data_IF_495885976569
#
_entry.id   IF_495885976569
#
_cell.length_a   1.000
_cell.length_b   1.000
_cell.length_c   1.000
_cell.angle_alpha   90.00
_cell.angle_beta   90.00
_cell.angle_gamma   90.00
#
_symmetry.space_group_name_H-M   'P 1'
#
loop_
_entity.id
_entity.type
_entity.pdbx_description
1 polymer ?
#
# COMPACT_ATOMS: atom_id res chain seq x y z
N UNK A 1 -4.32 -27.67 -20.26
CA UNK A 1 -4.75 -26.57 -19.00
C UNK A 1 -2.94 -26.29 -18.50
N UNK A 2 -2.10 -26.59 -19.12
CA UNK A 2 -0.66 -26.79 -18.73
C UNK A 2 0.15 -25.34 -19.17
N UNK A 3 -0.29 -24.91 -19.61
CA UNK A 3 -0.08 -23.40 -20.55
C UNK A 3 0.39 -22.21 -19.54
N UNK A 4 -0.07 -22.27 -18.85
CA UNK A 4 -0.69 -20.70 -17.61
C UNK A 4 -0.16 -21.31 -16.70
N UNK A 5 0.83 -22.31 -16.09
CA UNK A 5 1.37 -22.28 -14.90
C UNK A 5 2.66 -21.69 -15.31
N UNK A 6 3.45 -22.05 -16.12
CA UNK A 6 4.95 -21.84 -16.76
C UNK A 6 4.67 -20.25 -16.93
N UNK A 7 3.59 -19.67 -17.77
CA UNK A 7 3.28 -18.49 -18.09
C UNK A 7 4.06 -17.15 -17.10
N UNK A 8 3.28 -17.39 -15.70
CA UNK A 8 3.63 -16.76 -14.59
C UNK A 8 4.82 -16.73 -14.44
N UNK A 9 5.57 -17.64 -14.27
CA UNK A 9 6.90 -18.13 -13.74
C UNK A 9 7.98 -16.94 -14.39
N UNK A 10 7.61 -17.59 -15.99
CA UNK A 10 8.15 -16.78 -17.44
C UNK A 10 8.24 -15.17 -17.16
N UNK A 11 7.19 -14.77 -16.76
CA UNK A 11 6.69 -13.43 -16.36
C UNK A 11 7.56 -12.45 -15.28
N UNK A 12 7.62 -13.26 -14.28
CA UNK A 12 8.54 -13.43 -12.88
C UNK A 12 9.57 -13.31 -13.34
N UNK A 13 10.64 -13.98 -13.72
CA UNK A 13 11.60 -14.18 -13.76
C UNK A 13 12.02 -13.13 -15.10
N UNK A 14 11.23 -13.04 -16.37
CA UNK A 14 11.51 -11.70 -17.09
C UNK A 14 11.34 -10.31 -16.12
N UNK A 15 10.65 -10.04 -15.89
CA UNK A 15 10.22 -8.77 -15.29
C UNK A 15 11.25 -8.29 -13.85
N UNK A 16 10.96 -9.07 -13.39
CA UNK A 16 11.65 -8.71 -11.64
C UNK A 16 12.68 -10.00 -11.61
N UNK A 17 13.64 -10.86 -12.19
CA UNK A 17 14.36 -12.19 -12.12
C UNK A 17 14.28 -12.42 -11.03
N UNK A 18 13.01 -12.79 -10.53
CA UNK A 18 12.79 -14.00 -9.25
C UNK A 18 12.44 -15.12 -10.17
N UNK A 19 12.67 -16.09 -9.52
CA UNK A 19 12.47 -17.39 -9.92
C UNK A 19 11.03 -18.36 -9.47
N UNK A 20 10.66 -17.63 -7.73
CA UNK A 20 9.93 -18.09 -6.97
C UNK A 20 8.90 -16.78 -7.22
N UNK A 21 7.34 -17.08 -6.27
CA UNK A 21 6.98 -16.65 -5.62
C UNK A 21 7.14 -16.67 -4.40
N UNK A 22 6.73 -15.39 -3.42
CA UNK A 22 6.38 -15.59 -2.29
C UNK A 22 5.11 -17.03 -1.62
N UNK A 23 4.75 -17.17 -0.93
CA UNK A 23 3.83 -18.54 -0.72
C UNK A 23 2.20 -18.03 -0.91
N UNK A 24 2.37 -17.26 -0.55
CA UNK A 24 0.73 -16.17 -1.01
C UNK A 24 0.47 -15.94 -2.15
N UNK A 25 1.92 -15.10 -2.65
CA UNK A 25 1.72 -14.51 -4.30
C UNK A 25 0.74 -15.40 -5.48
N UNK A 26 1.46 -16.38 -5.43
CA UNK A 26 1.21 -17.13 -6.58
C UNK A 26 -0.19 -17.68 -6.47
N UNK A 27 -1.05 -18.19 -4.92
CA UNK A 27 -1.84 -18.42 -4.98
C UNK A 27 -3.27 -17.09 -5.05
N UNK A 28 -2.82 -15.54 -5.07
CA UNK A 28 -3.90 -14.73 -5.00
C UNK A 28 -3.65 -15.00 -6.78
N UNK A 29 -2.17 -14.84 -7.31
CA UNK A 29 -2.42 -14.50 -9.04
C UNK A 29 -3.17 -15.72 -9.87
N UNK A 30 -3.17 -17.01 -9.14
CA UNK A 30 -3.76 -17.41 -9.96
C UNK A 30 -5.16 -17.96 -9.30
N UNK A 31 -5.32 -17.34 -8.65
CA UNK A 31 -7.45 -17.28 -8.07
C UNK A 31 -7.94 -16.03 -8.94
N UNK A 32 -7.38 -14.59 -8.72
CA UNK A 32 -7.59 -13.39 -9.95
C UNK A 32 -7.14 -14.34 -11.27
N UNK A 33 -6.60 -14.88 -12.05
CA UNK A 33 -6.52 -15.56 -13.23
C UNK A 33 -7.72 -16.17 -13.40
N UNK A 34 -7.92 -16.82 -12.42
CA UNK A 34 -9.46 -18.19 -12.56
C UNK A 34 -10.69 -17.28 -12.56
N UNK A 35 -10.57 -15.94 -12.69
CA UNK A 35 -11.31 -15.12 -12.80
C UNK A 35 -12.45 -15.17 -11.35
N UNK A 36 -11.75 -15.11 -10.13
CA UNK A 36 -12.49 -15.18 -9.03
C UNK A 36 -12.17 -14.15 -8.72
N UNK A 37 -13.51 -12.94 -7.83
CA UNK A 37 -12.98 -12.03 -6.99
C UNK A 37 -11.89 -12.67 -5.77
N UNK A 38 -11.03 -11.67 -5.11
CA UNK A 38 -9.97 -12.01 -3.96
C UNK A 38 -9.59 -10.77 -3.37
N UNK A 39 -9.91 -10.87 -2.24
CA UNK A 39 -9.41 -10.43 -1.17
C UNK A 39 -7.89 -10.70 -0.90
N UNK A 40 -7.14 -9.90 -0.63
CA UNK A 40 -5.50 -10.39 -0.83
C UNK A 40 -5.31 -9.38 0.36
N UNK A 41 -4.97 -10.17 1.94
CA UNK A 41 -4.52 -9.51 2.71
C UNK A 41 -3.23 -9.68 3.20
N UNK A 42 -2.02 -8.75 2.62
CA UNK A 42 -0.78 -8.96 2.54
C UNK A 42 -0.16 -7.80 3.10
N UNK A 43 1.30 -8.08 4.25
CA UNK A 43 1.70 -6.87 4.93
C UNK A 43 2.14 -5.77 3.89
N UNK A 44 2.68 -4.53 4.31
CA UNK A 44 3.32 -3.90 3.68
C UNK A 44 5.05 -4.48 3.38
N UNK A 45 5.53 -4.26 2.08
CA UNK A 45 6.40 -4.70 1.49
C UNK A 45 6.41 -6.20 1.22
N UNK A 46 5.54 -7.10 1.10
CA UNK A 46 5.01 -8.21 1.50
C UNK A 46 4.88 -8.59 -0.60
N UNK A 47 4.94 -7.46 -1.25
CA UNK A 47 4.79 -7.61 -3.13
C UNK A 47 3.38 -7.82 -3.07
N UNK A 48 2.66 -6.82 -2.60
CA UNK A 48 1.50 -6.79 -3.11
C UNK A 48 1.40 -6.20 -5.17
N UNK A 49 2.14 -5.26 -5.30
CA UNK A 49 2.17 -4.91 -6.11
C UNK A 49 2.24 -6.25 -7.74
N UNK A 50 3.13 -6.99 -6.96
CA UNK A 50 3.34 -8.08 -7.95
C UNK A 50 2.08 -8.91 -8.05
N UNK A 51 1.26 -9.01 -7.76
CA UNK A 51 -0.26 -10.11 -7.49
C UNK A 51 -0.77 -9.60 -8.19
N UNK A 52 -1.04 -8.37 -9.04
CA UNK A 52 -1.76 -7.92 -10.16
C UNK A 52 -1.20 -7.26 -11.69
N UNK A 53 0.10 -7.12 -10.88
CA UNK A 53 1.10 -6.86 -12.30
C UNK A 53 1.52 -8.03 -13.04
N UNK A 54 1.91 -9.17 -12.47
CA UNK A 54 2.17 -10.57 -13.30
C UNK A 54 0.78 -11.19 -14.24
N UNK A 55 -0.56 -11.04 -13.58
CA UNK A 55 -1.70 -11.30 -14.32
C UNK A 55 -2.08 -10.16 -15.59
N UNK A 56 -1.30 -9.03 -15.13
CA UNK A 56 -2.05 -7.87 -15.89
C UNK A 56 -0.70 -8.28 -17.50
N UNK A 57 0.25 -8.80 -16.96
CA UNK A 57 1.47 -9.25 -18.11
C UNK A 57 1.10 -10.24 -18.92
N UNK A 58 0.96 -11.51 -18.07
CA UNK A 58 -0.01 -12.80 -18.38
C UNK A 58 -0.70 -13.02 -19.50
N UNK A 59 -1.93 -11.73 -18.87
CA UNK A 59 -3.35 -12.26 -19.88
C UNK A 59 -3.30 -11.43 -20.95
N UNK A 60 -4.40 -11.60 -21.80
CA UNK A 60 -4.60 -10.60 -22.89
C UNK A 60 -5.55 -10.09 -22.26
N UNK A 61 -5.88 -8.73 -22.39
CA UNK A 61 -6.57 -7.40 -22.12
C UNK A 61 -5.92 -6.51 -21.10
N UNK A 62 -6.52 -5.61 -20.80
CA UNK A 62 -6.05 -4.88 -19.39
C UNK A 62 -6.04 -5.32 -18.34
N UNK A 63 -5.28 -4.54 -17.46
CA UNK A 63 -5.24 -4.96 -15.97
C UNK A 63 -5.88 -3.35 -15.32
N UNK A 64 -6.51 -2.68 -15.20
CA UNK A 64 -7.19 -1.72 -14.11
C UNK A 64 -6.31 -1.28 -13.14
N UNK A 65 -5.57 -0.72 -12.83
CA UNK A 65 -5.28 -0.42 -11.40
C UNK A 65 -5.84 0.67 -10.25
N UNK A 66 -6.50 0.81 -9.03
CA UNK A 66 -7.35 1.67 -8.68
C UNK A 66 -6.21 1.63 -7.87
N UNK A 67 -6.03 3.38 -7.51
CA UNK A 67 -5.23 4.01 -6.35
C UNK A 67 -5.52 4.87 -5.51
N UNK A 68 -5.84 5.17 -4.21
CA UNK A 68 -5.82 6.21 -3.64
C UNK A 68 -5.68 7.55 -4.14
N UNK A 69 -4.61 7.47 -4.80
CA UNK A 69 -3.96 9.05 -5.28
C UNK A 69 -5.02 9.44 -6.86
N UNK A 70 -5.48 8.25 -7.53
CA UNK A 70 -5.96 8.69 -8.77
C UNK A 70 -7.40 7.66 -8.77
N UNK A 71 -8.22 7.23 -7.73
CA UNK A 71 -9.51 7.31 -7.47
C UNK A 71 -10.25 7.78 -8.28
N UNK A 72 -10.18 9.66 -7.96
CA UNK A 72 -10.85 10.80 -8.59
C UNK A 72 -10.81 10.79 -10.03
N UNK A 73 -9.97 9.64 -10.43
CA UNK A 73 -10.11 9.69 -12.18
C UNK A 73 -11.33 8.92 -12.63
N UNK A 74 -11.62 7.82 -11.57
CA UNK A 74 -13.12 6.67 -11.99
C UNK A 74 -14.23 7.88 -12.19
N UNK A 75 -14.16 9.24 -11.90
CA UNK A 75 -15.39 10.23 -12.11
C UNK A 75 -15.16 10.92 -13.64
N UNK A 76 -14.36 10.60 -14.49
CA UNK A 76 -14.25 11.70 -15.49
C UNK A 76 -15.47 11.17 -16.11
N UNK A 77 -15.79 11.68 -17.31
CA UNK A 77 -16.52 11.17 -18.57
C UNK A 77 -15.62 10.28 -19.68
N UNK A 78 -14.58 10.97 -19.82
CA UNK A 78 -12.92 10.72 -20.38
C UNK A 78 -13.19 9.21 -20.34
N UNK A 79 -13.15 8.82 -18.71
CA UNK A 79 -12.77 7.19 -18.46
C UNK A 79 -13.91 6.46 -18.66
N UNK A 80 -14.87 7.23 -18.46
CA UNK A 80 -16.30 6.27 -18.31
C UNK A 80 -16.64 5.79 -19.76
N UNK A 81 -16.15 6.69 -20.73
CA UNK A 81 -16.43 6.17 -22.44
C UNK A 81 -15.98 5.07 -22.52
N UNK A 82 -14.54 5.33 -22.49
CA UNK A 82 -13.29 4.38 -23.03
C UNK A 82 -13.16 3.31 -22.56
N UNK A 83 -13.69 3.10 -20.70
CA UNK A 83 -12.81 1.74 -20.11
C UNK A 83 -14.23 0.52 -20.86
N UNK A 84 -15.55 1.23 -21.31
CA UNK A 84 -16.28 0.12 -21.73
C UNK A 84 -16.06 -0.51 -23.37
N UNK A 85 -14.95 0.41 -24.01
CA UNK A 85 -14.33 -0.04 -24.87
C UNK A 85 -13.14 -0.98 -24.95
N UNK A 86 -12.67 -1.53 -23.64
CA UNK A 86 -11.33 -1.72 -23.26
C UNK A 86 -11.23 -3.11 -23.02
N UNK A 87 -10.81 -3.92 -23.71
CA UNK A 87 -10.76 -5.14 -23.10
C UNK A 87 -10.30 -5.54 -21.79
N UNK A 88 -10.91 -5.34 -21.27
CA UNK A 88 -10.48 -5.65 -19.20
C UNK A 88 -10.44 -6.85 -18.96
N UNK A 89 -9.30 -7.43 -18.31
CA UNK A 89 -9.07 -8.77 -17.88
C UNK A 89 -8.96 -9.02 -16.33
N UNK A 90 -8.85 -7.51 -15.51
CA UNK A 90 -8.73 -7.72 -14.22
C UNK A 90 -8.78 -6.21 -14.29
N UNK A 91 -9.48 -5.82 -12.50
CA UNK A 91 -9.46 -4.73 -12.07
C UNK A 91 -9.13 -5.10 -10.64
N UNK A 92 -7.92 -4.46 -10.55
CA UNK A 92 -6.53 -4.35 -8.95
C UNK A 92 -7.38 -2.90 -8.14
N UNK A 93 -7.86 -3.26 -7.20
CA UNK A 93 -7.86 -2.15 -6.13
C UNK A 93 -6.87 -2.32 -4.88
N UNK A 94 -6.23 -1.31 -5.06
CA UNK A 94 -4.99 -1.00 -4.16
C UNK A 94 -5.15 -0.47 -3.55
N UNK A 95 -4.67 -0.60 -1.94
CA UNK A 95 -5.46 0.01 -0.77
C UNK A 95 -7.04 0.16 -0.20
N UNK A 96 -7.62 -1.63 -0.75
CA UNK A 96 -8.91 -1.59 -0.62
C UNK A 96 -9.41 -1.00 1.08
N UNK A 97 -9.06 -1.23 1.64
CA UNK A 97 -9.26 -0.72 3.06
C UNK A 97 -9.71 0.56 3.00
N UNK A 98 -9.59 1.64 2.28
CA UNK A 98 -10.07 3.18 1.92
C UNK A 98 -11.31 2.90 1.37
N UNK A 99 -12.05 2.21 1.16
CA UNK A 99 -13.32 2.06 0.72
C UNK A 99 -14.30 1.93 1.91
N UNK A 100 -14.21 1.24 3.11
CA UNK A 100 -14.88 1.02 4.29
C UNK A 100 -14.61 2.33 5.43
N UNK A 101 -15.77 2.62 5.79
CA UNK A 101 -15.76 4.17 6.66
C UNK A 101 -15.51 3.13 8.06
N UNK A 102 -15.19 1.99 8.54
CA UNK A 102 -14.56 1.43 9.61
C UNK A 102 -13.19 1.64 9.86
N UNK A 103 -12.11 1.80 8.21
CA UNK A 103 -11.22 1.76 7.41
C UNK A 103 -10.39 3.09 8.36
N UNK A 104 -9.03 3.34 8.48
CA UNK A 104 -8.62 4.39 8.96
C UNK A 104 -8.19 5.52 8.33
N UNK A 105 -8.49 5.59 6.89
CA UNK A 105 -7.95 5.86 5.42
C UNK A 105 -9.67 5.84 4.57
N UNK A 106 -10.85 6.45 5.07
CA UNK A 106 -11.87 6.37 4.61
C UNK A 106 -11.76 7.40 2.96
N UNK A 107 -12.15 6.77 2.00
CA UNK A 107 -11.93 7.93 0.63
C UNK A 107 -13.26 7.83 -0.25
N UNK A 108 -14.21 8.67 -0.07
CA UNK A 108 -15.51 8.51 -0.81
C UNK A 108 -15.50 7.87 -2.34
N UNK A 109 -14.24 8.45 -2.65
CA UNK A 109 -14.25 7.96 -4.38
C UNK A 109 -13.92 6.30 -4.73
N UNK A 110 -13.54 5.85 -3.45
CA UNK A 110 -13.53 4.39 -3.80
C UNK A 110 -15.34 3.62 -3.63
N UNK A 111 -15.71 4.10 -3.37
CA UNK A 111 -17.08 3.65 -3.60
C UNK A 111 -18.21 3.43 -4.68
N UNK A 112 -17.22 4.53 -5.51
CA UNK A 112 -17.58 4.46 -6.98
C UNK A 112 -16.62 3.24 -7.96
N UNK A 113 -15.66 2.55 -7.06
CA UNK A 113 -15.77 1.33 -7.75
C UNK A 113 -16.30 0.56 -8.03
N UNK A 114 -17.89 0.71 -7.30
CA UNK A 114 -18.61 -0.27 -7.63
C UNK A 114 -19.61 -0.31 -8.99
N UNK A 115 -19.37 1.33 -9.55
CA UNK A 115 -20.08 1.50 -10.38
C UNK A 115 -18.83 1.26 -11.64
N UNK A 116 -18.01 1.45 -11.52
CA UNK A 116 -16.92 0.80 -12.62
C UNK A 116 -17.22 -1.05 -13.01
N UNK A 117 -16.91 -1.60 -11.68
CA UNK A 117 -17.65 -2.77 -12.07
C UNK A 117 -18.90 -3.53 -12.71
N UNK A 118 -19.83 -2.17 -12.52
CA UNK A 118 -21.31 -2.54 -13.59
C UNK A 118 -20.98 -2.26 -14.78
N UNK A 119 -20.10 -1.67 -15.42
CA UNK A 119 -19.15 -1.28 -16.85
C UNK A 119 -18.89 -2.36 -17.40
N UNK A 120 -17.66 -3.46 -15.65
CA UNK A 120 -17.20 -4.45 -16.53
C UNK A 120 -17.67 -5.90 -15.97
N UNK A 121 -18.57 -6.21 -16.81
CA UNK A 121 -18.78 -7.65 -15.82
C UNK A 121 -18.36 -8.89 -16.64
N UNK A 122 -18.20 -9.16 -15.77
CA UNK A 122 -17.50 -10.61 -15.52
C UNK A 122 -16.07 -10.50 -15.24
N UNK A 123 -15.15 -9.51 -15.04
CA UNK A 123 -14.42 -8.79 -14.73
C UNK A 123 -13.69 -9.05 -12.94
N UNK A 124 -12.87 -10.00 -12.85
CA UNK A 124 -12.55 -10.24 -11.92
C UNK A 124 -11.94 -8.97 -11.13
N UNK A 125 -12.16 -8.83 -9.84
CA UNK A 125 -11.96 -7.93 -8.64
C UNK A 125 -10.45 -8.32 -7.58
N UNK A 126 -9.15 -7.91 -7.98
CA UNK A 126 -8.82 -8.69 -6.94
C UNK A 126 -8.24 -7.01 -6.15
N UNK A 127 -8.59 -7.40 -4.70
CA UNK A 127 -8.66 -6.52 -4.00
C UNK A 127 -7.79 -6.30 -2.85
N UNK A 128 -6.91 -5.84 -2.46
CA UNK A 128 -5.17 -5.53 -2.25
C UNK A 128 -5.08 -4.50 -0.65
N UNK A 129 -4.78 -5.12 0.78
CA UNK A 129 -4.83 -4.03 1.51
C UNK A 129 -3.54 -4.55 2.50
N UNK A 130 -2.71 -4.02 3.18
CA UNK A 130 -2.15 -4.31 4.53
C UNK A 130 -2.65 -5.05 5.59
N UNK A 131 -3.80 -4.31 6.06
CA UNK A 131 -4.44 -4.53 7.27
C UNK A 131 -6.05 -3.96 6.76
N UNK A 132 -6.63 -5.36 7.47
CA UNK A 132 -8.04 -5.42 7.10
C UNK A 132 -8.92 -6.23 8.79
N UNK A 133 -9.13 -5.17 9.15
CA UNK A 133 -10.42 -6.04 10.35
C UNK A 133 -11.46 -6.89 9.78
N UNK A 134 -11.75 -8.22 10.66
CA UNK A 134 -13.03 -8.61 10.17
C UNK A 134 -13.99 -7.79 9.54
N UNK A 135 -14.19 -6.75 10.14
CA UNK A 135 -15.53 -5.72 9.64
C UNK A 135 -15.29 -5.22 8.17
N UNK A 136 -13.57 -4.63 8.21
CA UNK A 136 -13.79 -4.00 7.09
C UNK A 136 -13.33 -4.49 5.99
N UNK A 137 -12.63 -6.18 6.19
CA UNK A 137 -12.74 -7.01 5.05
C UNK A 137 -14.20 -7.57 4.48
N UNK A 138 -15.00 -7.48 5.48
CA UNK A 138 -16.53 -8.20 5.05
C UNK A 138 -16.89 -6.25 4.33
N UNK A 139 -16.57 -5.64 4.83
CA UNK A 139 -17.25 -4.22 3.96
C UNK A 139 -16.66 -4.29 2.78
N UNK A 140 -15.20 -3.97 2.75
CA UNK A 140 -14.74 -4.51 1.24
C UNK A 140 -15.36 -5.05 0.21
N UNK A 141 -15.57 -6.66 0.42
CA UNK A 141 -16.09 -7.25 -0.62
C UNK A 141 -17.55 -7.32 -0.75
N UNK A 142 -18.39 -6.98 0.15
CA UNK A 142 -19.42 -5.89 0.34
C UNK A 142 -19.64 -4.56 -0.76
N UNK A 143 -18.95 -3.70 -0.90
CA UNK A 143 -18.90 -2.69 -1.64
C UNK A 143 -18.28 -2.84 -2.80
N UNK A 144 -17.56 -3.84 -3.19
CA UNK A 144 -17.23 -4.70 -4.46
C UNK A 144 -17.60 -5.30 -4.95
N UNK A 145 -19.09 -5.86 -4.18
CA UNK A 145 -20.13 -6.75 -4.75
C UNK A 145 -19.87 -8.22 -5.02
N UNK A 146 -18.74 -8.94 -4.67
CA UNK A 146 -18.15 -9.99 -4.29
C UNK A 146 -19.31 -11.00 -4.34
N UNK A 147 -18.93 -12.23 -5.71
CA UNK A 147 -20.01 -13.12 -5.79
C UNK A 147 -20.01 -14.01 -5.10
N UNK A 148 -18.96 -14.11 -4.36
CA UNK A 148 -18.87 -15.54 -2.62
C UNK A 148 -17.41 -14.58 -2.00
N UNK A 149 -17.85 -14.75 -0.81
CA UNK A 149 -16.30 -14.41 0.16
C UNK A 149 -15.00 -15.16 -0.20
N UNK A 150 -14.34 -14.22 -0.74
CA UNK A 150 -13.05 -15.45 -0.74
C UNK A 150 -11.29 -14.48 -0.18
N UNK A 151 -11.07 -14.88 0.61
CA UNK A 151 -10.10 -13.92 1.40
C UNK A 151 -8.64 -15.14 1.15
N UNK A 152 -7.53 -14.21 0.84
CA UNK A 152 -6.32 -14.74 1.17
C UNK A 152 -5.40 -14.32 1.98
N UNK A 153 -4.86 -14.31 3.12
CA UNK A 153 -4.48 -13.67 3.91
C UNK A 153 -2.81 -14.62 4.00
N UNK A 154 -1.73 -14.01 3.90
CA UNK A 154 -0.35 -14.24 4.91
C UNK A 154 -0.28 -13.62 6.00
N UNK A 155 1.01 -14.20 6.78
CA UNK A 155 1.37 -13.86 7.90
C UNK A 155 1.71 -12.16 7.79
N UNK A 156 0.96 -11.83 9.28
CA UNK A 156 1.98 -10.48 9.64
C UNK A 156 3.14 -10.13 10.21
N UNK A 157 3.52 -11.56 10.66
CA UNK A 157 4.59 -12.00 11.41
C UNK A 157 6.28 -11.47 10.65
N UNK A 158 6.74 -10.67 11.30
CA UNK A 158 8.06 -9.79 10.74
C UNK A 158 9.02 -10.67 11.90
N UNK A 159 10.02 -11.40 11.73
CA UNK A 159 10.60 -11.79 12.67
C UNK A 159 12.03 -11.18 12.98
N UNK A 160 12.41 -10.06 12.11
CA UNK A 160 12.94 -9.63 12.21
C UNK A 160 12.43 -7.59 12.26
N UNK A 161 11.25 -7.97 12.99
CA UNK A 161 10.78 -6.66 13.97
C UNK A 161 10.49 -6.94 15.17
N UNK A 162 10.79 -6.25 16.28
CA UNK A 162 10.94 -6.27 17.65
C UNK A 162 10.09 -4.83 18.49
N UNK A 163 8.95 -5.73 19.29
CA UNK A 163 7.84 -4.25 19.63
C UNK A 163 8.75 -3.70 21.19
N UNK A 164 8.82 -2.75 21.44
CA UNK A 164 8.83 -2.23 22.76
C UNK A 164 7.77 -1.35 22.93
N UNK A 165 7.44 -0.83 24.25
CA UNK A 165 6.61 -0.60 25.16
C UNK A 165 7.13 -0.06 26.24
N UNK A 166 7.50 1.38 26.37
CA UNK A 166 7.98 2.58 27.44
C UNK A 166 7.01 3.36 28.14
N UNK A 167 6.90 3.44 29.28
CA UNK A 167 6.03 4.22 30.24
C UNK A 167 7.10 5.13 30.57
N UNK A 168 6.82 6.84 30.23
CA UNK A 168 7.75 8.04 30.83
C UNK A 168 7.04 8.99 30.33
N UNK A 169 7.22 10.42 31.78
CA UNK A 169 6.99 11.21 32.21
C UNK A 169 7.88 12.45 30.98
N UNK A 170 9.16 11.80 30.74
CA UNK A 170 10.37 12.69 29.74
C UNK A 170 10.26 11.84 28.78
N UNK A 171 9.42 12.43 27.88
CA UNK A 171 9.55 11.70 26.13
C UNK A 171 10.35 12.42 25.05
N UNK A 172 10.89 13.34 25.29
CA UNK A 172 11.93 13.87 24.92
C UNK A 172 13.78 13.33 25.18
N UNK A 173 13.93 13.23 26.27
CA UNK A 173 14.73 12.30 27.01
C UNK A 173 14.85 10.86 26.91
N UNK A 174 13.85 10.35 27.09
CA UNK A 174 13.47 8.98 26.12
C UNK A 174 13.90 8.70 24.95
N UNK A 175 13.58 9.93 23.91
CA UNK A 175 13.76 9.59 22.41
C UNK A 175 15.17 10.08 22.18
N UNK A 176 15.73 11.17 22.80
CA UNK A 176 17.04 11.28 22.68
C UNK A 176 18.11 10.29 23.10
N UNK A 177 17.84 9.31 24.12
CA UNK A 177 18.30 7.96 24.60
C UNK A 177 17.97 7.10 23.50
N UNK A 178 16.71 6.83 22.63
CA UNK A 178 17.10 5.55 21.55
C UNK A 178 17.63 6.26 20.46
N UNK A 179 17.56 6.97 19.71
CA UNK A 179 18.11 8.10 18.98
C UNK A 179 19.63 7.73 19.02
N UNK A 180 20.12 7.95 20.20
CA UNK A 180 21.42 8.18 20.64
C UNK A 180 22.24 6.86 20.39
N UNK A 181 21.20 5.90 20.85
CA UNK A 181 22.00 4.22 21.34
C UNK A 181 21.30 3.46 19.92
N UNK A 182 20.72 3.78 19.24
CA UNK A 182 20.02 2.76 17.83
C UNK A 182 20.63 3.26 16.78
N UNK A 183 21.96 2.33 15.85
CA UNK A 183 22.10 2.92 14.82
C UNK A 183 21.36 3.31 13.28
N UNK A 184 21.64 3.79 12.43
CA UNK A 184 20.70 3.24 11.19
C UNK A 184 19.61 4.48 10.89
N UNK A 185 18.80 4.65 10.45
CA UNK A 185 17.42 5.54 9.97
C UNK A 185 16.29 5.41 10.80
N UNK A 186 15.71 6.29 11.34
CA UNK A 186 14.25 6.19 11.79
C UNK A 186 13.27 6.80 11.59
N UNK A 187 12.19 6.71 12.14
CA UNK A 187 10.90 7.64 11.97
C UNK A 187 10.33 7.63 13.02
N UNK A 188 10.00 8.87 13.53
CA UNK A 188 9.28 9.60 14.91
C UNK A 188 7.78 10.22 14.42
N UNK A 189 6.91 9.22 14.90
CA UNK A 189 5.41 10.00 14.35
C UNK A 189 5.09 10.68 15.86
N UNK A 190 4.56 11.77 15.64
CA UNK A 190 3.73 13.06 16.00
C UNK A 190 2.19 13.18 15.43
N UNK A 191 1.86 13.55 16.58
CA UNK A 191 0.55 13.80 16.57
C UNK A 191 0.05 15.02 15.32
N UNK A 192 0.68 16.05 15.84
CA UNK A 192 0.67 17.56 15.48
C UNK A 192 1.61 17.84 14.15
N UNK A 193 1.37 19.15 13.11
CA UNK A 193 2.54 19.74 12.42
C UNK A 193 3.64 20.43 13.17
N UNK A 194 2.59 20.90 13.72
CA UNK A 194 3.84 21.66 14.83
C UNK A 194 5.04 20.82 15.48
N UNK A 195 4.25 19.84 16.31
CA UNK A 195 5.15 19.01 16.76
C UNK A 195 6.32 18.25 16.00
N UNK A 196 6.07 18.09 14.62
CA UNK A 196 7.04 17.64 13.59
C UNK A 196 8.08 18.34 13.69
N UNK A 197 8.17 19.56 13.66
CA UNK A 197 9.31 21.00 13.62
C UNK A 197 9.66 21.19 15.36
N UNK A 198 8.98 20.90 16.34
CA UNK A 198 9.64 20.98 17.50
C UNK A 198 10.59 19.72 17.49
N UNK A 199 10.00 18.35 17.42
CA UNK A 199 10.47 17.60 17.32
C UNK A 199 11.85 17.37 16.80
N UNK A 200 11.84 17.52 15.50
CA UNK A 200 13.23 17.84 14.82
C UNK A 200 13.94 18.86 14.58
N UNK A 201 13.69 19.72 15.25
CA UNK A 201 14.47 20.85 16.14
C UNK A 201 15.39 20.65 16.89
N UNK A 202 14.54 19.39 18.21
CA UNK A 202 15.05 19.06 19.37
C UNK A 202 16.28 18.37 18.99
N UNK A 203 16.07 17.01 17.73
CA UNK A 203 17.60 16.18 17.73
C UNK A 203 18.06 16.99 17.19
N UNK A 204 18.02 17.78 16.02
CA UNK A 204 19.08 18.88 15.14
C UNK A 204 19.97 19.39 16.50
N UNK A 205 19.18 19.80 17.52
CA UNK A 205 20.39 20.45 18.54
C UNK A 205 20.87 19.75 19.41
N UNK A 206 20.68 18.32 19.07
CA UNK A 206 21.75 17.21 19.43
C UNK A 206 22.44 17.17 18.35
N UNK A 207 22.67 16.91 17.60
CA UNK A 207 23.58 16.89 16.76
C UNK A 207 22.91 15.99 15.98
N UNK A 208 21.79 15.69 15.72
CA UNK A 208 20.86 14.36 14.74
C UNK A 208 20.58 15.01 13.71
N UNK A 209 20.52 14.36 12.05
CA UNK A 209 20.24 14.87 11.24
C UNK A 209 19.02 14.62 11.21
N UNK A 210 18.10 15.38 11.20
CA UNK A 210 16.43 15.14 11.16
C UNK A 210 15.67 16.17 11.00
N UNK A 211 14.85 15.80 10.03
CA UNK A 211 13.49 16.81 9.48
C UNK A 211 12.53 16.43 9.62
N UNK A 212 11.76 17.01 9.37
CA UNK A 212 9.79 17.64 9.74
C UNK A 212 9.26 16.70 8.41
N UNK A 213 7.86 16.24 8.31
CA UNK A 213 7.31 15.93 7.42
C UNK A 213 5.61 15.88 7.77
N UNK A 214 4.70 16.77 7.35
CA UNK A 214 3.72 16.71 6.91
C UNK A 214 2.84 17.21 6.37
N UNK A 215 1.47 16.73 5.98
CA UNK A 215 0.29 17.10 4.88
C UNK A 215 0.17 18.71 4.92
N UNK A 216 1.21 19.36 5.18
CA UNK A 216 0.84 21.18 4.91
C UNK A 216 1.85 21.39 4.40
N UNK A 217 2.82 20.75 4.17
CA UNK A 217 4.43 20.88 3.24
C UNK A 217 4.08 21.07 1.85
N UNK A 218 4.22 21.73 0.92
CA UNK A 218 4.70 21.53 -0.27
C UNK A 218 5.07 20.63 -0.82
N UNK A 219 4.46 20.38 -2.06
CA UNK A 219 4.89 18.99 -2.92
C UNK A 219 6.32 18.50 -2.93
N UNK A 220 7.09 19.60 -3.32
CA UNK A 220 8.56 19.97 -3.62
C UNK A 220 9.56 19.84 -2.24
N UNK A 221 8.81 20.06 -1.47
CA UNK A 221 9.70 20.23 0.13
C UNK A 221 9.56 18.94 0.46
N UNK A 222 8.34 18.16 0.41
CA UNK A 222 8.17 16.88 0.91
C UNK A 222 8.81 15.43 0.01
N UNK A 223 8.77 15.60 -1.34
CA UNK A 223 9.47 15.28 -2.21
C UNK A 223 11.40 15.28 -1.51
N UNK A 224 11.73 16.28 -1.81
CA UNK A 224 12.85 16.81 -1.31
C UNK A 224 13.84 16.02 0.45
N UNK A 225 12.24 16.09 1.03
CA UNK A 225 12.48 15.49 2.53
C UNK A 225 12.67 14.16 2.21
N UNK A 226 11.96 13.31 1.38
CA UNK A 226 12.03 12.26 1.03
C UNK A 226 12.86 11.50 0.69
N UNK A 227 13.50 12.34 -0.57
CA UNK A 227 14.90 11.69 -0.90
C UNK A 227 16.20 11.86 -0.27
N UNK A 228 16.47 12.78 0.30
CA UNK A 228 17.15 13.33 1.25
C UNK A 228 17.23 11.90 2.30
N UNK A 229 16.12 11.70 2.57
CA UNK A 229 16.10 10.52 4.05
C UNK A 229 16.65 9.43 3.16
N UNK A 230 15.72 8.84 2.07
CA UNK A 230 16.03 7.47 1.39
C UNK A 230 17.68 7.18 1.03
N UNK A 231 18.31 8.68 0.81
CA UNK A 231 19.76 8.90 0.15
C UNK A 231 20.36 8.80 2.00
N UNK A 232 19.87 8.60 2.88
CA UNK A 232 21.01 8.69 4.36
C UNK A 232 21.28 10.26 4.84
N UNK A 233 21.09 11.16 4.11
CA UNK A 233 21.41 12.72 4.41
C UNK A 233 20.45 13.03 5.59
N UNK A 234 19.57 12.52 5.32
CA UNK A 234 18.82 12.88 6.68
C UNK A 234 18.67 11.37 7.51
N UNK A 235 18.91 11.47 8.99
CA UNK A 235 18.85 10.43 9.48
C UNK A 235 17.48 10.07 10.02
N UNK A 236 16.84 10.63 10.64
CA UNK A 236 15.82 10.63 11.19
C UNK A 236 14.78 11.51 10.99
N UNK A 237 13.27 11.04 9.87
CA UNK A 237 12.18 11.69 9.97
C UNK A 237 11.25 11.82 10.65
N UNK A 238 10.76 12.88 11.18
CA UNK A 238 9.33 13.23 12.08
C UNK A 238 8.67 13.77 11.52
N UNK A 239 7.37 12.50 11.41
CA UNK A 239 6.40 12.80 10.90
C UNK A 239 5.07 12.98 11.33
N UNK A 240 3.65 13.54 10.95
CA UNK A 240 2.62 12.91 10.86
C UNK A 240 2.26 11.37 10.35
N UNK A 241 0.99 10.76 9.80
CA UNK A 241 0.49 10.04 9.45
C UNK A 241 0.42 10.42 7.97
N UNK A 242 1.33 11.71 7.42
CA UNK A 242 1.58 12.20 6.23
C UNK A 242 2.51 11.37 5.32
N UNK A 243 3.61 10.78 6.06
CA UNK A 243 4.70 10.08 6.01
C UNK A 243 4.13 8.56 6.18
N UNK A 244 4.20 8.11 4.65
CA UNK A 244 3.93 6.52 5.01
C UNK A 244 3.58 5.77 3.40
N UNK A 245 2.85 6.17 3.18
CA UNK A 245 2.34 5.65 1.64
C UNK A 245 3.41 5.67 0.95
N UNK A 246 4.40 5.06 -0.25
CA UNK A 246 4.98 5.19 -0.88
C UNK A 246 6.78 5.14 -0.64
N UNK A 247 7.28 5.11 1.04
CA UNK A 247 7.92 4.83 1.13
C UNK A 247 8.82 3.38 0.97
N UNK A 248 9.78 3.11 0.89
CA UNK A 248 10.55 1.98 0.77
C UNK A 248 12.23 2.19 0.87
N UNK A 249 12.62 2.08 1.92
CA UNK A 249 13.92 2.08 2.53
C UNK A 249 14.11 0.64 2.95
N UNK A 250 15.49 0.16 2.58
CA UNK A 250 15.47 -0.85 2.92
C UNK A 250 16.07 -0.76 4.32
#
# INVERSE_FOLDING_TARGET
MEGSADKIFEVLKRYWGFTEFRPVQERIIRSAMAGRDTLALMPTGGGKSLTYQVPGLAQPGLCIVVTPLIALMLATEAFRLRVERMKVSLLAVDEAHCISQWGYDFRPSYLRIAELREKLPGVPVLALTASATKLVAEDIMRHLRFAEPHILRSSFARPNLSYSVRRTDDKHGQLLRLVQNVPGSGIVYVRTREGTAQVADLLRRQGVTAAAYHGGMGHAERSLRQEEWVAGRTRVMVATNAFGMGIDKP
#
